data_IF_179515604122
#
_entry.id   IF_179515604122
#
_cell.length_a   1.000
_cell.length_b   1.000
_cell.length_c   1.000
_cell.angle_alpha   90.00
_cell.angle_beta   90.00
_cell.angle_gamma   90.00
#
_symmetry.space_group_name_H-M   'P 1'
#
loop_
_entity.id
_entity.type
_entity.pdbx_description
1 polymer ?
#
# COMPACT_ATOMS: atom_id res chain seq x y z
N UNK A 1 6.93 25.85 -15.44
CA UNK A 1 6.29 25.38 -14.61
C UNK A 1 6.15 24.00 -15.44
N UNK A 2 5.56 23.64 -16.17
CA UNK A 2 5.82 22.16 -16.95
C UNK A 2 6.98 21.17 -16.96
N UNK A 3 8.49 21.97 -16.74
CA UNK A 3 9.51 21.48 -16.62
C UNK A 3 9.71 20.83 -15.35
N UNK A 4 9.43 21.49 -14.27
CA UNK A 4 9.29 21.39 -12.68
C UNK A 4 8.77 20.30 -12.26
N UNK A 5 7.29 20.12 -13.17
CA UNK A 5 6.57 18.77 -12.89
C UNK A 5 7.08 17.52 -13.10
N UNK A 6 7.41 17.62 -14.49
CA UNK A 6 8.52 16.33 -15.41
C UNK A 6 9.00 16.32 -14.47
N UNK A 7 10.55 17.03 -14.12
CA UNK A 7 11.35 16.73 -13.09
C UNK A 7 11.03 15.96 -12.02
N UNK A 8 9.64 16.95 -10.80
CA UNK A 8 9.39 15.91 -9.75
C UNK A 8 8.82 14.86 -9.98
N UNK A 9 8.46 14.08 -11.30
CA UNK A 9 7.34 13.18 -11.67
C UNK A 9 8.76 11.54 -11.90
N UNK A 10 10.04 12.94 -12.77
CA UNK A 10 10.66 11.50 -12.83
C UNK A 10 11.50 11.31 -11.61
N UNK A 11 11.86 12.13 -10.19
CA UNK A 11 12.69 12.05 -9.58
C UNK A 11 11.52 11.10 -8.82
N UNK A 12 10.53 11.34 -8.55
CA UNK A 12 9.32 10.17 -7.74
C UNK A 12 9.38 9.10 -8.38
N UNK A 13 9.74 8.54 -9.54
CA UNK A 13 9.62 6.90 -10.30
C UNK A 13 10.97 6.74 -10.31
N UNK A 14 11.90 7.55 -10.15
CA UNK A 14 13.25 6.89 -9.91
C UNK A 14 13.62 6.59 -8.75
N UNK A 15 13.01 7.44 -7.68
CA UNK A 15 13.18 6.82 -6.21
C UNK A 15 12.21 5.19 -6.37
N UNK A 16 11.23 5.49 -6.79
CA UNK A 16 10.26 4.31 -6.30
C UNK A 16 11.02 3.08 -6.90
N UNK A 17 11.15 3.29 -8.23
CA UNK A 17 11.85 2.04 -8.57
C UNK A 17 13.75 1.82 -7.88
N UNK A 18 13.99 2.86 -7.57
CA UNK A 18 15.39 2.48 -6.77
C UNK A 18 15.10 1.67 -5.41
N UNK A 19 13.56 1.92 -4.59
CA UNK A 19 13.61 1.61 -3.18
C UNK A 19 12.96 -0.06 -3.86
N UNK A 20 12.22 -0.13 -4.86
CA UNK A 20 12.04 -1.68 -5.25
C UNK A 20 13.43 -2.29 -5.39
N UNK A 21 14.32 -1.65 -5.84
CA UNK A 21 15.52 -2.68 -6.43
C UNK A 21 15.93 -2.30 -5.07
N UNK A 22 16.25 -1.85 -4.02
CA UNK A 22 17.01 -2.41 -2.56
C UNK A 22 16.40 -2.93 -1.47
N UNK A 23 14.62 -2.99 -2.08
CA UNK A 23 14.07 -4.37 -1.57
C UNK A 23 14.08 -5.36 -1.56
N UNK A 24 14.18 -5.89 -3.19
CA UNK A 24 14.66 -6.96 -3.97
C UNK A 24 16.43 -7.23 -3.72
N UNK A 25 17.16 -6.53 -3.75
CA UNK A 25 18.14 -6.78 -3.05
C UNK A 25 18.46 -6.99 -1.36
N UNK A 26 17.73 -6.90 -1.07
CA UNK A 26 17.92 -6.97 1.41
C UNK A 26 18.56 -5.96 1.50
N UNK A 27 18.71 -4.80 0.96
CA UNK A 27 19.52 -4.11 1.40
C UNK A 27 18.47 -2.61 2.33
N UNK A 28 17.10 -2.74 2.34
CA UNK A 28 16.12 -2.21 3.23
C UNK A 28 15.22 -2.89 3.24
N UNK A 29 14.58 -3.17 4.56
CA UNK A 29 13.39 -3.75 5.46
C UNK A 29 12.72 -3.63 4.44
N UNK A 30 11.75 -3.98 3.60
CA UNK A 30 10.23 -3.20 2.68
C UNK A 30 9.34 -3.74 3.88
N UNK A 31 9.04 -5.21 3.28
CA UNK A 31 7.44 -5.84 4.67
C UNK A 31 8.79 -7.02 5.47
N UNK A 32 8.23 -6.56 6.71
CA UNK A 32 9.06 -7.60 7.88
C UNK A 32 8.40 -8.69 7.29
N UNK A 33 6.84 -9.24 7.31
CA UNK A 33 6.34 -9.98 7.48
C UNK A 33 4.90 -9.74 6.58
N UNK A 34 3.87 -10.82 6.72
CA UNK A 34 3.15 -10.52 5.69
C UNK A 34 1.59 -9.71 6.53
N UNK A 35 1.67 -9.64 8.20
CA UNK A 35 1.10 -8.25 8.60
C UNK A 35 1.99 -7.24 8.40
N UNK A 36 2.78 -6.68 7.91
CA UNK A 36 3.37 -5.45 7.75
C UNK A 36 2.87 -5.42 6.44
N UNK A 37 3.06 -6.43 5.73
CA UNK A 37 2.57 -6.14 4.21
C UNK A 37 1.00 -5.69 3.99
N UNK A 38 0.16 -6.06 4.97
CA UNK A 38 -1.17 -6.07 4.93
C UNK A 38 -1.13 -4.72 5.42
N UNK A 39 -1.30 -4.26 6.52
CA UNK A 39 -0.95 -2.93 7.07
C UNK A 39 -0.82 -2.23 6.09
N UNK A 40 0.07 -2.11 4.92
CA UNK A 40 -0.30 -1.26 4.20
C UNK A 40 -0.98 -0.49 3.23
N UNK A 41 -1.95 -1.96 3.21
CA UNK A 41 -3.08 -1.78 2.20
C UNK A 41 -4.14 -1.30 3.48
N UNK A 42 -3.88 -1.29 4.67
CA UNK A 42 -4.76 -0.80 5.36
C UNK A 42 -5.74 0.41 5.80
N UNK A 43 -4.98 1.73 5.14
CA UNK A 43 -5.47 3.10 4.98
C UNK A 43 -6.51 3.45 3.87
N UNK A 44 -5.80 2.50 2.58
CA UNK A 44 -7.12 2.30 1.27
C UNK A 44 -8.37 1.66 1.42
N UNK A 45 -7.84 0.56 2.14
CA UNK A 45 -9.30 -0.57 2.61
C UNK A 45 -9.86 0.17 3.50
N UNK A 46 -9.70 1.28 4.57
CA UNK A 46 -10.31 1.48 5.18
C UNK A 46 -11.18 3.04 4.06
N UNK A 47 -10.23 3.66 3.96
CA UNK A 47 -10.85 4.92 3.21
C UNK A 47 -12.06 4.02 1.97
N UNK A 48 -11.94 3.52 1.68
CA UNK A 48 -12.76 2.51 0.48
C UNK A 48 -14.25 2.43 0.84
N UNK A 49 -14.09 1.70 2.38
CA UNK A 49 -14.87 0.98 2.91
C UNK A 49 -16.05 2.59 3.60
N UNK A 50 -15.20 3.71 4.21
CA UNK A 50 -15.79 4.97 4.23
C UNK A 50 -16.55 5.43 3.12
N UNK A 51 -15.89 5.89 2.04
CA UNK A 51 -16.84 6.14 0.69
C UNK A 51 -18.20 5.31 0.46
N UNK A 52 -18.06 3.79 0.99
CA UNK A 52 -19.27 2.85 0.61
C UNK A 52 -20.44 3.20 1.67
N UNK A 53 -19.55 2.93 2.49
CA UNK A 53 -20.93 3.41 3.96
C UNK A 53 -21.48 4.78 3.48
N UNK A 54 -21.05 6.09 3.34
CA UNK A 54 -21.15 7.25 2.96
C UNK A 54 -22.61 6.81 1.67
N UNK A 55 -21.81 6.30 0.55
CA UNK A 55 -23.17 6.20 -0.46
C UNK A 55 -23.88 5.68 0.50
N UNK A 56 -23.94 4.57 1.14
CA UNK A 56 -24.78 3.73 1.45
C UNK A 56 -26.10 5.03 2.36
N UNK A 57 -25.37 6.02 3.08
CA UNK A 57 -26.22 6.75 3.93
C UNK A 57 -26.78 7.72 3.35
N UNK A 58 -26.68 8.16 1.71
CA UNK A 58 -26.87 9.23 1.13
C UNK A 58 -28.58 8.92 0.78
N UNK A 59 -28.95 10.41 0.92
CA UNK A 59 -30.37 10.29 0.63
C UNK A 59 -30.66 10.87 -0.90
N UNK A 60 -31.59 10.33 -1.66
CA UNK A 60 -31.24 11.02 -3.34
C UNK A 60 -32.37 12.58 -2.83
N UNK A 61 -31.97 13.31 -3.61
CA UNK A 61 -32.37 15.06 -3.52
C UNK A 61 -31.58 15.42 -2.67
N UNK A 62 -30.62 15.01 -1.66
CA UNK A 62 -29.85 15.78 -0.44
C UNK A 62 -29.02 17.10 -0.90
N UNK A 63 -29.08 18.08 -0.61
CA UNK A 63 -27.83 18.59 -0.65
C UNK A 63 -26.90 19.08 0.07
N UNK A 64 -25.84 18.34 0.51
CA UNK A 64 -24.81 18.09 1.25
C UNK A 64 -24.91 16.58 1.84
N UNK A 65 -24.11 16.65 2.73
CA UNK A 65 -23.29 15.36 4.02
C UNK A 65 -24.28 15.20 5.23
N UNK A 66 -25.14 14.45 5.73
CA UNK A 66 -26.19 14.13 7.26
C UNK A 66 -24.92 14.21 7.51
N UNK A 67 -25.35 14.59 9.59
CA UNK A 67 -24.36 14.08 10.07
C UNK A 67 -24.09 12.83 10.30
N UNK A 68 -24.62 11.99 10.32
CA UNK A 68 -24.00 10.55 10.12
C UNK A 68 -22.59 10.15 8.95
N UNK A 69 -23.33 10.74 7.94
CA UNK A 69 -22.21 11.01 7.35
C UNK A 69 -20.77 11.48 6.95
N UNK A 70 -21.03 12.48 8.00
CA UNK A 70 -19.52 13.81 8.83
C UNK A 70 -19.23 12.87 9.40
N UNK A 71 -19.70 11.92 10.78
CA UNK A 71 -19.35 11.00 11.62
C UNK A 71 -18.70 9.91 10.67
N UNK A 72 -18.76 9.29 9.90
CA UNK A 72 -18.78 8.28 9.10
C UNK A 72 -17.19 8.61 8.48
N UNK A 73 -16.97 9.56 7.89
CA UNK A 73 -15.95 10.70 6.98
C UNK A 73 -15.03 10.91 8.14
N UNK A 74 -15.25 11.04 9.26
CA UNK A 74 -14.39 11.98 10.00
C UNK A 74 -13.16 10.43 10.72
N UNK A 75 -14.49 9.56 11.07
CA UNK A 75 -14.18 8.14 11.41
C UNK A 75 -12.80 7.53 10.60
N UNK A 76 -13.90 7.25 9.29
CA UNK A 76 -12.88 6.77 8.59
C UNK A 76 -11.36 7.47 8.13
N UNK A 77 -11.12 8.66 8.11
CA UNK A 77 -10.14 9.55 8.32
C UNK A 77 -9.36 8.80 9.61
N UNK A 78 -9.90 9.13 10.25
CA UNK A 78 -9.01 8.74 11.84
C UNK A 78 -8.47 7.88 11.57
N UNK A 79 -9.48 6.73 11.61
CA UNK A 79 -8.56 5.12 11.38
C UNK A 79 -7.80 4.94 10.42
N UNK A 80 -7.84 5.48 9.19
CA UNK A 80 -6.98 5.78 8.01
C UNK A 80 -5.61 6.01 8.06
N UNK A 81 -5.45 7.31 8.85
CA UNK A 81 -4.81 8.03 9.66
C UNK A 81 -3.76 6.82 10.41
N UNK A 82 -4.56 6.94 11.40
CA UNK A 82 -3.38 5.62 12.11
C UNK A 82 -3.20 4.18 11.21
N UNK A 83 -3.61 3.65 10.81
CA UNK A 83 -3.04 2.83 10.00
C UNK A 83 -1.84 3.42 9.01
N UNK A 84 -1.67 4.35 8.51
CA UNK A 84 -0.85 5.26 7.62
C UNK A 84 0.34 5.81 8.79
N UNK A 85 0.43 6.08 10.00
CA UNK A 85 1.15 6.24 10.95
C UNK A 85 1.87 4.66 11.64
N UNK A 86 0.92 3.72 11.39
CA UNK A 86 1.81 2.64 11.58
C UNK A 86 2.06 2.09 10.90
N UNK A 87 1.97 1.91 9.91
CA UNK A 87 2.99 1.34 8.46
C UNK A 87 4.37 2.56 8.28
N UNK A 88 4.33 3.48 8.47
CA UNK A 88 5.37 4.67 9.08
C UNK A 88 6.39 3.83 10.26
N UNK A 89 5.30 3.99 11.30
CA UNK A 89 6.39 3.75 12.30
C UNK A 89 6.97 1.90 12.54
N UNK A 90 6.68 0.80 11.78
CA UNK A 90 6.71 -0.55 11.75
C UNK A 90 8.26 -0.35 10.71
N UNK A 91 8.22 0.50 9.33
CA UNK A 91 8.77 0.51 8.66
C UNK A 91 10.14 1.34 9.11
N UNK A 92 10.29 2.33 10.37
CA UNK A 92 11.29 3.11 11.12
C UNK A 92 12.06 1.74 11.86
N UNK A 93 10.45 1.02 12.95
CA UNK A 93 11.02 0.00 13.77
C UNK A 93 11.94 -0.98 12.67
N UNK A 94 11.50 -1.34 11.73
CA UNK A 94 12.52 -2.53 11.04
C UNK A 94 13.72 -2.56 10.45
N UNK A 95 13.85 -0.98 10.16
CA UNK A 95 14.79 -0.68 9.29
C UNK A 95 15.94 -0.22 10.43
N UNK A 96 15.44 -0.05 11.52
CA UNK A 96 16.44 0.73 12.84
C UNK A 96 17.16 2.28 12.45
N UNK A 97 16.48 3.21 11.61
CA UNK A 97 17.09 4.18 11.52
C UNK A 97 15.37 4.80 11.06
N UNK A 98 15.16 6.49 11.29
CA UNK A 98 14.02 7.16 11.11
C UNK A 98 13.84 7.47 10.00
N UNK A 99 15.10 7.98 9.13
CA UNK A 99 15.18 8.53 7.64
C UNK A 99 14.93 7.36 6.83
N UNK A 100 15.36 6.07 6.46
CA UNK A 100 15.12 4.94 6.03
C UNK A 100 13.74 4.78 6.04
N UNK A 101 13.17 4.25 7.03
CA UNK A 101 11.83 3.90 7.47
C UNK A 101 11.33 4.89 7.23
N UNK A 102 10.76 6.27 7.27
CA UNK A 102 9.89 7.04 6.33
C UNK A 102 9.66 7.03 5.01
N UNK A 103 11.21 6.86 4.60
CA UNK A 103 11.40 6.70 2.80
C UNK A 103 10.36 5.52 2.95
N UNK A 104 10.81 4.26 3.14
CA UNK A 104 10.15 3.05 3.03
C UNK A 104 9.22 2.89 3.22
N UNK A 105 8.42 3.58 4.45
CA UNK A 105 7.07 3.54 4.86
C UNK A 105 6.05 4.33 3.88
N UNK A 106 6.43 5.27 3.18
CA UNK A 106 5.76 6.32 1.69
C UNK A 106 6.00 5.30 0.98
N UNK A 107 6.81 4.62 0.55
CA UNK A 107 6.70 3.72 -0.48
C UNK A 107 6.09 2.25 -0.68
N UNK A 108 5.74 2.12 1.10
CA UNK A 108 4.91 1.00 0.72
C UNK A 108 2.94 0.99 0.64
N UNK A 109 2.87 2.74 1.77
CA UNK A 109 1.90 3.37 1.04
C UNK A 109 1.15 3.12 -0.43
N UNK A 110 2.59 4.09 -0.80
CA UNK A 110 2.15 4.18 -2.51
C UNK A 110 2.10 2.99 -3.41
N UNK A 111 2.99 2.15 -3.22
CA UNK A 111 2.78 1.19 -3.80
C UNK A 111 1.43 0.38 -3.75
N UNK A 112 0.70 0.07 -1.98
CA UNK A 112 -0.07 -0.57 -1.88
C UNK A 112 -1.29 0.09 -2.99
N UNK A 113 -1.56 1.49 -2.92
CA UNK A 113 -2.94 2.29 -3.83
C UNK A 113 -2.33 1.21 -5.42
N UNK A 114 -0.97 1.87 -5.54
CA UNK A 114 -0.84 1.41 -7.27
C UNK A 114 -0.97 -0.36 -7.25
N UNK A 115 -0.95 -0.70 -6.34
CA UNK A 115 -1.07 -2.40 -6.43
C UNK A 115 -2.82 -2.26 -6.06
N UNK A 116 -3.10 -1.86 -5.37
CA UNK A 116 -4.99 -2.25 -5.51
C UNK A 116 -5.46 -1.53 -6.52
N UNK A 117 -5.03 -0.16 -7.82
CA UNK A 117 -5.46 -0.22 -8.55
C UNK A 117 -5.43 -1.15 -9.60
N UNK A 118 -4.22 -1.50 -9.98
CA UNK A 118 -3.66 -2.41 -10.81
C UNK A 118 -4.25 -4.08 -10.83
N UNK A 119 -4.82 -4.12 -9.25
CA UNK A 119 -5.33 -5.37 -9.33
C UNK A 119 -7.07 -5.22 -9.63
N UNK A 120 -7.35 -4.08 -9.10
CA UNK A 120 -8.85 -3.69 -9.83
C UNK A 120 -9.19 -3.24 -11.49
N UNK A 121 -8.12 -2.87 -11.76
CA UNK A 121 -8.09 -2.58 -12.84
C UNK A 121 -8.79 -4.04 -14.38
N UNK A 122 -6.90 -4.98 -13.42
CA UNK A 122 -7.13 -6.46 -14.19
C UNK A 122 -8.74 -6.76 -14.02
N UNK A 123 -9.31 -6.84 -12.73
CA UNK A 123 -10.37 -7.62 -12.46
C UNK A 123 -11.81 -7.46 -12.90
N UNK A 124 -11.33 -6.26 -13.12
CA UNK A 124 -12.70 -5.12 -13.78
C UNK A 124 -12.51 -5.77 -15.28
N UNK A 125 -11.73 -5.99 -16.00
CA UNK A 125 -11.30 -6.14 -17.38
C UNK A 125 -12.22 -7.71 -17.72
N UNK A 126 -11.12 -8.31 -16.62
CA UNK A 126 -11.94 -9.98 -16.60
C UNK A 126 -13.08 -10.19 -16.65
N UNK A 127 -13.85 -9.45 -15.98
CA UNK A 127 -15.19 -9.61 -15.21
C UNK A 127 -16.37 -8.74 -16.27
N UNK A 128 -15.37 -8.34 -17.19
CA UNK A 128 -16.46 -7.28 -18.33
C UNK A 128 -16.83 -8.78 -19.18
N UNK A 129 -18.53 -8.49 -19.62
CA UNK A 129 -18.96 -8.86 -20.43
C UNK A 129 -18.60 -9.21 -22.15
N UNK A 130 -18.09 -8.35 -22.13
CA UNK A 130 -17.06 -8.96 -23.71
C UNK A 130 -15.52 -8.95 -23.40
N UNK A 131 -15.44 -9.16 -22.68
CA UNK A 131 -13.38 -9.94 -22.09
C UNK A 131 -13.18 -11.08 -23.07
N UNK A 132 -12.04 -10.70 -23.25
CA UNK A 132 -11.51 -11.83 -24.54
C UNK A 132 -10.48 -12.83 -23.50
N UNK A 133 -10.26 -14.24 -24.77
CA UNK A 133 -9.44 -14.88 -23.43
C UNK A 133 -8.01 -14.30 -23.65
N UNK A 134 -7.82 -13.61 -24.46
CA UNK A 134 -6.36 -12.39 -24.16
C UNK A 134 -6.25 -11.33 -23.10
N UNK A 135 -7.83 -11.29 -22.37
CA UNK A 135 -7.81 -9.77 -21.49
C UNK A 135 -7.33 -11.07 -19.85
N UNK A 136 -8.12 -12.13 -20.08
CA UNK A 136 -7.86 -13.21 -19.22
C UNK A 136 -6.46 -13.84 -18.68
N UNK A 137 -5.73 -14.06 -20.36
CA UNK A 137 -3.98 -14.22 -19.74
C UNK A 137 -3.53 -13.31 -19.54
N UNK A 138 -3.67 -11.85 -20.33
CA UNK A 138 -2.92 -10.58 -19.65
C UNK A 138 -3.46 -10.39 -18.49
N UNK A 139 -4.70 -10.46 -17.34
CA UNK A 139 -4.65 -10.20 -16.19
C UNK A 139 -3.92 -11.42 -15.20
N UNK A 140 -4.63 -12.13 -15.63
CA UNK A 140 -3.17 -13.54 -15.06
C UNK A 140 -2.27 -13.27 -14.87
N UNK A 141 -1.26 -13.05 -15.87
CA UNK A 141 -0.11 -12.09 -16.24
C UNK A 141 0.42 -11.22 -15.16
N UNK A 142 -0.58 -10.25 -15.38
CA UNK A 142 -0.28 -9.16 -14.10
C UNK A 142 -0.10 -9.34 -12.80
N UNK A 143 -1.33 -10.44 -12.45
CA UNK A 143 -1.55 -10.72 -11.03
C UNK A 143 -0.45 -11.65 -10.76
N UNK A 144 -0.20 -12.32 -11.36
CA UNK A 144 1.13 -13.27 -11.14
C UNK A 144 2.70 -12.16 -11.08
N UNK A 145 2.67 -11.56 -11.67
CA UNK A 145 4.08 -10.12 -11.55
C UNK A 145 3.48 -9.59 -10.38
N UNK A 146 2.42 -9.25 -9.83
CA UNK A 146 2.30 -8.32 -8.97
C UNK A 146 2.50 -9.15 -7.45
N UNK A 147 2.05 -10.89 -7.63
CA UNK A 147 2.44 -11.32 -6.52
C UNK A 147 3.94 -12.03 -6.43
N UNK A 148 4.51 -11.93 -7.72
CA UNK A 148 6.02 -12.45 -7.03
C UNK A 148 6.62 -10.84 -6.65
N UNK A 149 6.33 -9.91 -7.29
CA UNK A 149 7.05 -8.81 -6.20
C UNK A 149 6.81 -8.60 -5.15
N UNK A 150 5.64 -9.06 -4.71
CA UNK A 150 5.00 -8.36 -3.28
C UNK A 150 5.78 -9.93 -2.70
N UNK A 151 6.15 -10.76 -3.17
CA UNK A 151 6.42 -12.16 -2.35
C UNK A 151 7.99 -11.69 -2.19
N UNK A 152 8.32 -10.87 -2.61
CA UNK A 152 10.03 -10.33 -2.77
C UNK A 152 10.20 -9.40 -1.77
N UNK A 153 9.35 -8.61 -1.58
CA UNK A 153 9.17 -7.18 -0.70
C UNK A 153 8.67 -7.90 0.26
N UNK A 154 8.30 -9.13 0.74
CA UNK A 154 8.64 -9.46 1.87
C UNK A 154 10.28 -10.38 2.52
N UNK A 155 10.66 -9.45 2.73
CA UNK A 155 11.99 -9.61 2.90
C UNK A 155 12.63 -9.27 4.35
N UNK A 156 11.71 -9.13 5.32
CA UNK A 156 12.85 -8.72 6.70
C UNK A 156 13.70 -9.30 6.95
N UNK A 157 13.22 -11.06 7.31
CA UNK A 157 14.30 -12.02 7.87
C UNK A 157 15.52 -12.20 6.95
N UNK A 158 15.26 -11.99 5.55
CA UNK A 158 16.82 -11.94 4.79
C UNK A 158 17.42 -10.87 5.19
N UNK A 159 16.83 -9.39 5.17
CA UNK A 159 17.98 -8.25 5.53
C UNK A 159 18.63 -8.51 6.91
N UNK A 160 17.43 -9.00 7.74
CA UNK A 160 18.10 -8.79 9.67
C UNK A 160 19.17 -10.43 9.74
N UNK A 161 19.11 -11.20 8.72
CA UNK A 161 20.51 -12.21 8.29
C UNK A 161 21.66 -11.30 7.65
N UNK A 162 21.42 -10.84 6.71
CA UNK A 162 21.78 -10.45 5.63
C UNK A 162 23.08 -9.16 7.02
N UNK A 163 22.39 -8.65 7.84
CA UNK A 163 23.00 -7.39 8.44
C UNK A 163 23.45 -8.06 9.71
N UNK A 164 23.57 -8.94 9.65
CA UNK A 164 23.93 -9.83 11.46
C UNK A 164 23.04 -8.76 12.83
N UNK A 165 21.37 -8.58 11.70
CA UNK A 165 20.79 -8.13 12.99
C UNK A 165 19.95 -9.37 14.17
N UNK A 166 19.76 -9.19 15.52
CA UNK A 166 18.67 -9.77 16.00
C UNK A 166 17.47 -9.81 15.40
N UNK A 167 16.89 -10.62 15.23
CA UNK A 167 15.25 -10.86 15.08
C UNK A 167 14.39 -10.08 15.82
N UNK A 168 13.45 -9.01 15.63
CA UNK A 168 12.37 -8.61 16.68
C UNK A 168 11.95 -9.64 17.16
N UNK A 169 11.10 -9.85 18.42
CA UNK A 169 10.51 -10.60 19.46
C UNK A 169 9.04 -10.05 18.55
N UNK A 170 7.66 -10.95 18.04
CA UNK A 170 7.19 -10.70 17.25
C UNK A 170 6.48 -9.71 18.08
N UNK A 171 6.23 -7.93 16.87
CA UNK A 171 5.83 -6.87 17.93
C UNK A 171 4.56 -6.98 18.16
N UNK A 172 3.24 -8.21 17.92
CA UNK A 172 1.99 -8.70 18.45
C UNK A 172 2.25 -9.24 19.43
N UNK A 173 2.91 -10.29 20.31
CA UNK A 173 2.90 -11.05 20.93
C UNK A 173 3.60 -10.44 22.34
N UNK A 174 3.16 -8.89 23.12
CA UNK A 174 3.25 -8.40 23.97
C UNK A 174 2.28 -8.35 24.59
N UNK A 175 1.37 -9.06 25.60
CA UNK A 175 0.64 -9.22 26.38
C UNK A 175 0.73 -8.10 27.46
#
# INVERSE_FOLDING_TARGET
MHDLQITLWLLVFVGFIALLIAGATNRVVIYFDLKDFAISFAPWGTLLITTILIKIFSKEGATGYSLTQYLVLFAGGVIATGFFIQAIKLSIFYNKSTAIGIIVGLFKVISAILGTFALFTNFSRMMNKKSTAGDVISAAIWISILAWIGKKLINGEQVYIEKGWALPANPFVRA
#
